data_IF_154633318593
#
_entry.id   IF_154633318593
#
_cell.length_a   1.000
_cell.length_b   1.000
_cell.length_c   1.000
_cell.angle_alpha   90.00
_cell.angle_beta   90.00
_cell.angle_gamma   90.00
#
_symmetry.space_group_name_H-M   'P 1'
#
loop_
_entity.id
_entity.type
_entity.pdbx_description
1 polymer ?
#
# COMPACT_ATOMS: atom_id res chain seq x y z
N UNK A 1 -23.01 6.03 -19.04
CA UNK A 1 -22.64 5.43 -16.86
C UNK A 1 -23.05 4.40 -17.03
N UNK A 2 -22.53 3.79 -16.28
CA UNK A 2 -22.23 2.54 -15.59
C UNK A 2 -22.85 2.80 -14.16
N UNK A 3 -24.17 2.62 -13.44
CA UNK A 3 -24.75 2.68 -12.12
C UNK A 3 -24.53 1.34 -11.89
N UNK A 4 -23.22 1.37 -10.98
CA UNK A 4 -23.15 -0.34 -10.29
C UNK A 4 -24.09 -0.11 -9.09
N UNK A 5 -24.99 -1.07 -8.76
CA UNK A 5 -25.77 -1.05 -7.70
C UNK A 5 -25.05 -1.49 -6.63
N UNK A 6 -24.73 -1.06 -5.59
CA UNK A 6 -24.27 -1.69 -4.07
C UNK A 6 -25.38 -1.30 -3.53
N UNK A 7 -25.60 -2.74 -1.97
CA UNK A 7 -26.38 -2.67 -1.40
C UNK A 7 -25.16 -2.90 -0.48
N UNK A 8 -25.65 -2.69 1.17
CA UNK A 8 -24.47 -2.54 2.59
C UNK A 8 -25.07 -3.27 3.12
N UNK A 9 -25.21 -4.73 4.42
CA UNK A 9 -25.85 -5.32 5.24
C UNK A 9 -24.74 -5.27 6.48
N UNK A 10 -25.08 -4.77 7.72
CA UNK A 10 -24.43 -4.60 8.84
C UNK A 10 -25.11 -5.73 10.13
N UNK A 11 -24.62 -6.92 10.07
CA UNK A 11 -25.27 -7.43 11.23
C UNK A 11 -24.00 -7.83 12.16
N UNK A 12 -24.85 -7.94 13.61
CA UNK A 12 -24.43 -8.52 14.66
C UNK A 12 -24.30 -9.74 15.02
N UNK A 13 -23.38 -10.65 14.84
CA UNK A 13 -23.73 -11.87 15.17
C UNK A 13 -22.81 -13.01 16.18
N UNK A 14 -23.35 -13.72 17.04
CA UNK A 14 -22.22 -14.35 17.85
C UNK A 14 -20.75 -15.23 17.30
N UNK A 15 -20.00 -14.96 17.32
CA UNK A 15 -18.69 -15.53 17.26
C UNK A 15 -18.68 -17.27 16.34
N UNK A 16 -19.93 -17.90 16.93
CA UNK A 16 -19.84 -19.26 16.32
C UNK A 16 -20.49 -19.75 15.32
N UNK A 17 -22.12 -18.50 15.17
CA UNK A 17 -22.69 -18.91 14.49
C UNK A 17 -22.58 -17.41 13.00
N UNK A 18 -20.96 -16.98 13.00
CA UNK A 18 -20.45 -16.03 11.88
C UNK A 18 -19.58 -17.31 10.56
N UNK A 19 -19.18 -17.88 11.34
CA UNK A 19 -19.00 -19.40 10.50
C UNK A 19 -19.68 -19.77 9.55
N UNK A 20 -20.69 -20.37 10.14
CA UNK A 20 -22.18 -20.64 9.07
C UNK A 20 -22.74 -19.83 8.07
N UNK A 21 -23.04 -18.53 9.01
CA UNK A 21 -23.70 -17.65 7.88
C UNK A 21 -22.37 -17.36 6.65
N UNK A 22 -21.25 -17.48 6.78
CA UNK A 22 -19.51 -17.06 5.78
C UNK A 22 -20.18 -18.26 5.17
N UNK A 23 -20.33 -19.80 5.44
CA UNK A 23 -20.41 -21.04 4.51
C UNK A 23 -22.08 -20.52 3.36
N UNK A 24 -22.99 -20.42 4.40
CA UNK A 24 -24.11 -20.43 3.63
C UNK A 24 -24.23 -19.17 2.63
N UNK A 25 -23.29 -18.33 2.94
CA UNK A 25 -23.13 -17.30 1.80
C UNK A 25 -22.65 -17.47 0.93
N UNK A 26 -21.25 -18.23 0.98
CA UNK A 26 -20.33 -18.56 -0.21
C UNK A 26 -21.06 -19.88 -1.00
N UNK A 27 -22.11 -20.14 -0.27
CA UNK A 27 -22.68 -21.41 -1.45
C UNK A 27 -23.71 -20.55 -2.26
N UNK A 28 -24.19 -19.19 -2.28
CA UNK A 28 -25.13 -18.53 -3.25
C UNK A 28 -24.23 -17.24 -3.86
N UNK A 29 -23.90 -17.14 -3.37
CA UNK A 29 -22.63 -15.60 -3.61
C UNK A 29 -20.90 -15.97 -3.81
N UNK A 30 -20.77 -15.58 -5.09
CA UNK A 30 -19.14 -15.52 -5.28
C UNK A 30 -18.37 -14.11 -4.44
N UNK A 31 -17.48 -14.46 -3.44
CA UNK A 31 -16.88 -13.84 -2.26
C UNK A 31 -15.66 -13.17 -3.18
N UNK A 32 -15.96 -11.61 -3.27
CA UNK A 32 -14.64 -11.15 -3.94
C UNK A 32 -13.46 -10.09 -3.40
N UNK A 33 -13.52 -10.00 -1.87
CA UNK A 33 -13.07 -9.47 -0.95
C UNK A 33 -13.17 -10.05 0.21
N UNK A 34 -12.44 -10.42 1.18
CA UNK A 34 -12.72 -11.05 2.55
C UNK A 34 -11.87 -10.24 3.44
N UNK A 35 -11.82 -9.47 4.58
CA UNK A 35 -11.28 -9.02 5.53
C UNK A 35 -11.89 -9.45 6.84
N UNK A 36 -11.10 -9.72 7.46
CA UNK A 36 -11.50 -9.82 8.75
C UNK A 36 -10.42 -8.90 9.51
N UNK A 37 -10.73 -8.30 10.68
CA UNK A 37 -9.94 -7.68 11.62
C UNK A 37 -10.60 -8.19 13.26
N UNK A 38 -9.08 -7.82 13.65
CA UNK A 38 -9.34 -9.20 15.19
C UNK A 38 -8.76 -8.21 16.43
N UNK A 39 -9.43 -7.85 16.81
CA UNK A 39 -8.79 -6.87 17.90
C UNK A 39 -9.13 -7.63 19.43
N UNK A 40 -7.51 -7.86 19.83
CA UNK A 40 -7.60 -8.16 21.03
C UNK A 40 -7.33 -7.12 22.25
N UNK A 41 -8.40 -7.20 23.00
CA UNK A 41 -9.53 -6.48 24.41
C UNK A 41 -9.11 -6.75 25.61
N UNK A 42 -8.75 -8.21 25.48
CA UNK A 42 -8.57 -9.18 26.88
C UNK A 42 -7.16 -8.06 27.81
N UNK A 43 -6.29 -7.18 27.61
CA UNK A 43 -5.26 -6.45 28.56
C UNK A 43 -6.33 -5.92 29.32
N UNK A 44 -6.90 -4.64 28.49
CA UNK A 44 -7.87 -3.67 28.42
C UNK A 44 -8.83 -4.36 29.85
N UNK A 45 -9.72 -5.29 29.52
CA UNK A 45 -10.86 -6.12 30.63
C UNK A 45 -10.00 -6.13 31.91
N UNK A 46 -8.69 -7.12 31.53
CA UNK A 46 -7.96 -7.38 32.79
C UNK A 46 -7.69 -5.98 33.64
N UNK A 47 -7.26 -5.19 32.95
CA UNK A 47 -6.84 -3.62 33.98
C UNK A 47 -8.09 -3.12 34.19
N UNK A 48 -9.51 -3.36 33.53
CA UNK A 48 -10.39 -2.87 34.48
C UNK A 48 -11.22 -3.59 35.27
N UNK A 49 -11.14 -4.68 35.62
CA UNK A 49 -11.18 -6.20 36.71
C UNK A 49 -10.01 -5.41 37.95
N UNK A 50 -8.98 -5.41 37.88
CA UNK A 50 -8.07 -5.35 38.33
C UNK A 50 -8.12 -3.32 39.34
N UNK A 51 -8.80 -2.65 38.45
CA UNK A 51 -9.10 -1.51 38.93
C UNK A 51 -10.72 -1.76 39.90
N UNK A 52 -11.17 -2.21 39.34
CA UNK A 52 -12.68 -2.27 39.63
C UNK A 52 -12.16 -3.33 41.52
N UNK A 53 -11.25 -4.44 41.42
CA UNK A 53 -11.41 -5.01 42.71
C UNK A 53 -10.50 -4.28 43.73
N UNK A 54 -9.44 -2.77 43.26
CA UNK A 54 -8.75 -2.42 44.13
C UNK A 54 -9.75 -1.33 44.72
N UNK A 55 -11.03 -0.58 44.11
CA UNK A 55 -11.61 0.29 44.90
C UNK A 55 -13.01 -0.29 45.43
N UNK A 56 -13.30 -1.48 45.15
CA UNK A 56 -14.07 -2.00 46.20
C UNK A 56 -13.13 -2.63 47.06
N UNK A 57 -12.01 -2.90 47.35
CA UNK A 57 -11.49 -2.76 48.31
C UNK A 57 -10.99 -1.99 49.68
N UNK A 58 -10.94 -0.57 48.80
CA UNK A 58 -10.97 0.57 49.18
C UNK A 58 -12.26 0.56 49.81
N UNK A 59 -13.28 0.89 49.57
CA UNK A 59 -14.89 1.18 49.75
C UNK A 59 -14.92 0.01 50.86
N UNK A 60 -14.93 -0.84 50.96
CA UNK A 60 -15.25 -1.92 52.56
C UNK A 60 -14.06 -1.60 53.30
N UNK A 61 -13.08 -1.02 53.75
CA UNK A 61 -12.10 -0.53 54.32
C UNK A 61 -12.68 0.22 54.80
N UNK A 62 -13.00 1.40 53.99
CA UNK A 62 -13.96 2.81 54.01
C UNK A 62 -15.05 2.47 55.23
N UNK A 63 -16.08 1.71 54.74
CA UNK A 63 -16.96 1.06 55.29
C UNK A 63 -16.91 0.39 56.57
N UNK A 64 -16.02 -0.44 56.85
CA UNK A 64 -15.04 -1.03 57.88
C UNK A 64 -14.54 0.20 59.02
N UNK A 65 -14.23 1.57 58.48
CA UNK A 65 -13.78 2.30 59.81
C UNK A 65 -15.39 3.13 60.23
N UNK A 66 -16.46 3.26 59.23
CA UNK A 66 -17.60 3.86 59.66
C UNK A 66 -18.45 3.22 60.95
N UNK A 67 -18.06 2.01 60.21
CA UNK A 67 -18.70 0.58 61.54
C UNK A 67 -18.20 0.41 62.53
N UNK A 68 -16.65 1.06 63.05
CA UNK A 68 -16.11 1.11 63.89
C UNK A 68 -15.96 2.92 64.85
N UNK A 69 -16.87 3.27 65.44
CA UNK A 69 -16.65 4.50 65.28
C UNK A 69 -15.84 5.42 66.80
N UNK A 70 -14.66 5.41 66.59
CA UNK A 70 -13.94 6.17 67.38
C UNK A 70 -13.14 7.39 66.83
N UNK A 71 -13.88 7.92 66.41
CA UNK A 71 -13.40 9.26 65.28
C UNK A 71 -14.64 9.94 66.03
N UNK A 72 -14.18 11.78 66.00
CA UNK A 72 -15.24 12.86 65.69
C UNK A 72 -16.08 12.88 64.72
N UNK A 73 -17.53 13.19 64.67
CA UNK A 73 -17.91 13.72 63.55
C UNK A 73 -18.03 14.33 62.70
N UNK A 74 -16.75 15.01 62.49
CA UNK A 74 -16.03 15.77 61.31
C UNK A 74 -14.95 13.94 60.46
N UNK A 75 -14.80 13.47 61.43
CA UNK A 75 -13.69 12.56 60.55
C UNK A 75 -15.04 11.68 59.42
N UNK A 76 -16.23 11.37 60.35
CA UNK A 76 -17.41 10.06 59.87
C UNK A 76 -17.98 10.94 58.13
N UNK A 77 -18.03 12.79 58.48
CA UNK A 77 -18.50 13.13 57.55
C UNK A 77 -17.68 13.15 56.58
N UNK A 78 -16.27 13.40 56.24
CA UNK A 78 -15.00 13.18 55.44
C UNK A 78 -14.76 11.63 54.58
N UNK A 79 -15.40 10.40 55.65
CA UNK A 79 -15.41 9.39 55.51
C UNK A 79 -16.37 8.89 54.31
N UNK A 80 -17.29 9.52 54.99
CA UNK A 80 -18.88 9.61 53.93
C UNK A 80 -18.57 10.37 52.66
N UNK A 81 -18.20 11.43 52.57
CA UNK A 81 -17.71 11.81 51.20
C UNK A 81 -16.43 11.37 50.61
N UNK A 82 -15.45 10.52 51.34
CA UNK A 82 -14.51 9.95 50.30
C UNK A 82 -15.33 8.16 49.69
N UNK A 83 -16.04 8.02 50.72
CA UNK A 83 -17.08 6.52 50.10
C UNK A 83 -17.80 7.11 49.00
N UNK A 84 -18.60 8.59 49.44
CA UNK A 84 -19.21 8.53 47.88
C UNK A 84 -18.75 8.47 46.39
N UNK A 85 -17.42 9.59 46.52
CA UNK A 85 -16.18 9.49 45.61
C UNK A 85 -16.19 8.15 45.05
N UNK A 86 -15.39 7.15 46.09
CA UNK A 86 -15.13 5.55 45.76
C UNK A 86 -16.28 5.07 45.55
N UNK A 87 -17.33 4.96 45.27
CA UNK A 87 -18.91 4.81 44.76
C UNK A 87 -18.99 4.86 43.79
N UNK A 88 -18.84 6.44 43.34
CA UNK A 88 -19.07 7.15 42.18
C UNK A 88 -17.55 6.32 40.69
N UNK A 89 -16.75 6.36 41.49
CA UNK A 89 -15.89 5.91 40.69
C UNK A 89 -16.03 4.41 40.10
N UNK A 90 -16.38 3.49 41.37
CA UNK A 90 -16.63 2.15 41.09
C UNK A 90 -17.45 1.57 39.94
N UNK A 91 -18.67 2.48 40.00
CA UNK A 91 -20.03 2.67 39.46
C UNK A 91 -19.18 3.21 37.53
N UNK A 92 -18.62 3.90 37.62
CA UNK A 92 -18.22 4.08 36.40
C UNK A 92 -16.70 3.31 35.59
N UNK A 93 -16.44 2.28 36.65
CA UNK A 93 -15.27 1.16 36.04
C UNK A 93 -16.27 0.09 35.57
N UNK A 94 -16.94 -0.12 36.66
CA UNK A 94 -17.97 -1.12 36.26
C UNK A 94 -19.15 -0.75 34.99
N UNK A 95 -19.55 -0.07 34.63
CA UNK A 95 -20.37 0.69 33.37
C UNK A 95 -19.13 0.41 32.17
N UNK A 96 -17.86 0.75 32.38
CA UNK A 96 -16.72 0.42 31.26
C UNK A 96 -16.84 -1.28 31.18
N UNK A 97 -16.89 -2.04 32.10
CA UNK A 97 -16.69 -3.45 31.98
C UNK A 97 -17.64 -3.82 31.31
N UNK A 98 -19.23 -3.08 31.21
CA UNK A 98 -20.09 -4.31 30.49
C UNK A 98 -20.10 -3.42 29.18
N UNK A 99 -19.64 -2.49 28.90
CA UNK A 99 -19.24 -1.84 27.81
C UNK A 99 -18.24 -2.66 26.93
N UNK A 100 -17.08 -2.97 27.74
CA UNK A 100 -16.07 -3.82 27.07
C UNK A 100 -16.85 -5.43 26.99
N UNK A 101 -17.32 -5.99 27.81
CA UNK A 101 -18.12 -7.32 27.49
C UNK A 101 -18.76 -7.05 26.58
N UNK A 102 -20.06 -6.14 26.42
CA UNK A 102 -21.01 -6.01 24.81
C UNK A 102 -20.02 -6.03 23.20
N UNK A 103 -18.46 -5.29 23.51
CA UNK A 103 -17.99 -5.43 22.62
C UNK A 103 -16.62 -6.86 22.10
N UNK A 104 -16.77 -7.41 23.02
CA UNK A 104 -15.51 -8.40 22.97
C UNK A 104 -16.66 -9.92 22.54
N UNK A 105 -17.81 -9.96 23.04
CA UNK A 105 -18.86 -11.10 22.92
C UNK A 105 -19.66 -10.93 21.57
N UNK A 106 -19.54 -10.14 20.63
CA UNK A 106 -20.23 -10.19 19.05
C UNK A 106 -19.34 -9.54 18.39
N UNK A 107 -19.28 -10.48 16.98
CA UNK A 107 -18.97 -10.10 16.21
C UNK A 107 -19.61 -8.98 14.77
N UNK A 108 -19.27 -8.33 14.66
CA UNK A 108 -19.55 -6.68 13.71
C UNK A 108 -19.01 -7.83 12.17
N UNK A 109 -20.24 -8.16 11.58
CA UNK A 109 -20.16 -8.50 9.85
C UNK A 109 -20.87 -7.71 9.68
N UNK A 110 -19.90 -6.34 7.80
CA UNK A 110 -20.50 -6.17 7.38
C UNK A 110 -20.45 -6.23 5.67
N UNK A 111 -21.47 -6.98 5.29
CA UNK A 111 -21.74 -7.43 3.65
C UNK A 111 -22.04 -6.16 2.88
N UNK A 112 -20.83 -6.20 1.82
CA UNK A 112 -21.01 -5.33 0.82
C UNK A 112 -21.59 -6.35 -0.69
N UNK A 113 -22.62 -6.31 -1.04
CA UNK A 113 -22.96 -6.68 -1.73
C UNK A 113 -23.17 -5.92 -3.52
N UNK A 114 -22.54 -6.29 -4.45
CA UNK A 114 -22.32 -5.74 -5.68
C UNK A 114 -22.44 -6.19 -6.87
N UNK A 115 -24.02 -5.92 -7.82
CA UNK A 115 -24.58 -6.43 -8.31
C UNK A 115 -23.76 -6.52 -10.22
N UNK A 116 -23.29 -7.48 -9.56
CA UNK A 116 -22.31 -7.94 -11.57
C UNK A 116 -23.66 -7.90 -12.69
N UNK A 117 -23.64 -6.77 -13.26
CA UNK A 117 -24.71 -6.70 -14.10
C UNK A 117 -24.63 -8.17 -14.85
N UNK A 118 -25.43 -9.30 -15.28
CA UNK A 118 -25.66 -10.31 -15.83
C UNK A 118 -26.02 -9.43 -17.24
N UNK A 119 -25.37 -10.28 -18.58
CA UNK A 119 -25.83 -9.88 -19.57
C UNK A 119 -27.21 -10.47 -20.25
N UNK A 120 -27.75 -11.27 -18.97
CA UNK A 120 -29.12 -11.09 -19.16
C UNK A 120 -30.32 -10.21 -18.67
N UNK A 121 -29.39 -9.07 -17.95
CA UNK A 121 -30.54 -7.88 -17.11
C UNK A 121 -30.71 -7.09 -18.56
N UNK A 122 -29.38 -6.82 -19.48
CA UNK A 122 -29.23 -5.74 -19.78
C UNK A 122 -29.36 -5.89 -21.58
N UNK A 123 -30.30 -7.05 -22.12
CA UNK A 123 -30.11 -7.76 -23.11
C UNK A 123 -28.86 -8.18 -24.03
N UNK A 124 -29.19 -8.88 -24.99
CA UNK A 124 -28.01 -9.71 -25.89
C UNK A 124 -27.39 -8.25 -26.44
N UNK A 125 -27.87 -7.08 -26.76
CA UNK A 125 -27.44 -6.07 -27.61
C UNK A 125 -26.28 -5.16 -26.57
N UNK A 126 -26.42 -5.45 -25.38
CA UNK A 126 -25.71 -4.06 -24.50
C UNK A 126 -24.28 -4.16 -24.97
N UNK A 127 -23.61 -5.57 -24.39
CA UNK A 127 -22.10 -5.87 -24.80
C UNK A 127 -21.54 -5.24 -26.18
N UNK A 128 -22.53 -5.49 -27.10
CA UNK A 128 -21.81 -4.66 -28.30
C UNK A 128 -22.48 -3.00 -28.60
N UNK A 129 -23.47 -2.77 -28.04
CA UNK A 129 -23.68 -1.23 -27.89
C UNK A 129 -22.29 -0.73 -27.09
N UNK A 130 -22.09 -1.34 -25.69
CA UNK A 130 -20.77 -1.00 -25.36
C UNK A 130 -19.74 -0.79 -26.05
N UNK A 131 -19.31 -1.52 -26.95
CA UNK A 131 -17.88 -2.06 -27.44
C UNK A 131 -18.01 -0.81 -28.92
N UNK A 132 -18.91 -0.13 -29.46
CA UNK A 132 -19.45 0.51 -30.32
C UNK A 132 -18.99 2.10 -29.78
N UNK A 133 -19.38 2.10 -28.42
CA UNK A 133 -19.21 3.57 -27.45
C UNK A 133 -17.47 3.74 -27.41
N UNK A 134 -17.02 2.75 -26.80
CA UNK A 134 -15.80 2.51 -26.71
C UNK A 134 -14.92 2.71 -27.78
N UNK A 135 -15.07 2.30 -28.70
CA UNK A 135 -14.42 2.49 -29.78
C UNK A 135 -14.22 3.43 -30.59
N UNK A 136 -15.68 4.12 -30.44
CA UNK A 136 -15.86 5.64 -30.42
C UNK A 136 -14.65 6.90 -29.83
N UNK A 137 -14.10 6.36 -28.57
CA UNK A 137 -13.88 6.96 -27.50
C UNK A 137 -12.32 6.81 -27.85
N UNK A 138 -11.84 5.36 -28.65
CA UNK A 138 -10.44 4.72 -28.32
C UNK A 138 -9.64 5.86 -29.67
N UNK A 139 -10.51 6.13 -30.89
CA UNK A 139 -10.66 6.93 -32.54
C UNK A 139 -10.45 8.15 -31.74
N UNK A 140 -11.37 8.55 -31.24
CA UNK A 140 -11.40 10.23 -30.86
C UNK A 140 -10.06 10.55 -30.01
N UNK A 141 -9.69 9.64 -29.47
CA UNK A 141 -8.27 9.85 -28.31
C UNK A 141 -7.24 9.87 -29.31
N UNK A 142 -6.81 8.98 -30.11
CA UNK A 142 -6.08 8.82 -31.43
C UNK A 142 -6.26 9.81 -32.14
N UNK A 143 -7.24 9.94 -32.81
CA UNK A 143 -7.33 11.45 -33.21
C UNK A 143 -7.08 12.83 -32.49
N UNK A 144 -7.43 13.12 -31.17
CA UNK A 144 -7.12 14.03 -30.60
C UNK A 144 -5.44 14.15 -30.35
N UNK A 145 -4.98 12.67 -30.23
CA UNK A 145 -3.16 12.45 -30.40
C UNK A 145 -2.91 12.84 -31.54
N UNK A 146 -2.93 12.74 -32.56
CA UNK A 146 -2.06 12.83 -33.87
C UNK A 146 -2.39 14.57 -33.79
N UNK A 147 -3.56 15.44 -33.93
CA UNK A 147 -3.91 16.98 -33.50
C UNK A 147 -2.50 17.40 -32.66
N UNK A 148 -2.63 16.80 -31.47
CA UNK A 148 -1.67 17.16 -30.42
C UNK A 148 0.11 17.22 -31.09
N UNK A 149 0.15 15.91 -31.30
CA UNK A 149 1.51 15.31 -31.99
C UNK A 149 1.61 16.29 -33.30
N UNK A 150 0.82 17.06 -34.40
CA UNK A 150 0.97 17.84 -35.35
C UNK A 150 1.78 19.11 -34.99
N UNK A 151 0.61 19.78 -33.40
CA UNK A 151 1.17 20.74 -33.19
C UNK A 151 2.26 21.11 -32.35
N UNK A 152 2.41 19.71 -31.56
CA UNK A 152 4.06 19.80 -30.89
C UNK A 152 4.85 19.79 -31.77
N UNK A 153 5.42 18.93 -33.18
CA UNK A 153 6.37 18.96 -34.04
C UNK A 153 6.15 20.46 -34.76
N UNK A 154 5.12 20.99 -35.38
CA UNK A 154 5.91 22.42 -35.74
C UNK A 154 6.55 23.38 -35.27
N UNK A 155 6.76 23.47 -33.70
CA UNK A 155 7.86 24.48 -33.41
C UNK A 155 9.43 23.62 -33.51
N UNK A 156 9.26 22.38 -33.71
CA UNK A 156 10.81 21.69 -34.13
C UNK A 156 11.15 21.82 -35.82
N UNK A 157 10.02 21.67 -36.89
CA UNK A 157 10.25 21.95 -37.99
C UNK A 157 10.34 23.31 -38.19
N UNK A 158 10.08 24.08 -37.61
CA UNK A 158 10.57 25.27 -38.08
C UNK A 158 12.00 25.73 -37.38
N UNK A 159 12.14 24.96 -36.59
CA UNK A 159 13.66 24.51 -35.85
C UNK A 159 14.85 23.85 -36.54
N UNK A 160 14.54 23.28 -37.68
CA UNK A 160 15.00 22.03 -38.31
C UNK A 160 15.28 22.33 -39.79
N UNK A 161 14.22 23.79 -40.20
CA UNK A 161 14.07 23.33 -41.79
C UNK A 161 15.22 24.65 -42.21
N UNK A 162 15.27 26.01 -41.55
CA UNK A 162 16.83 27.00 -42.01
C UNK A 162 18.17 26.31 -41.56
N UNK A 163 18.09 25.46 -40.46
CA UNK A 163 19.23 25.07 -39.55
C UNK A 163 20.65 24.33 -40.66
N UNK A 164 19.98 23.09 -41.26
CA UNK A 164 20.70 22.54 -42.51
C UNK A 164 21.55 23.88 -43.76
N UNK A 165 20.25 24.86 -43.94
CA UNK A 165 20.63 25.38 -45.16
C UNK A 165 21.37 26.68 -44.56
N UNK A 166 21.55 27.14 -43.32
CA UNK A 166 22.59 28.29 -42.81
C UNK A 166 23.83 27.23 -42.46
N UNK A 167 23.80 25.70 -42.65
CA UNK A 167 25.03 25.36 -42.14
C UNK A 167 25.90 24.77 -43.49
N UNK A 168 25.05 24.85 -44.72
CA UNK A 168 25.27 24.38 -46.19
C UNK A 168 26.14 25.89 -46.58
N UNK A 169 25.34 27.24 -46.13
CA UNK A 169 25.82 28.69 -46.60
C UNK A 169 26.80 28.83 -45.62
N UNK A 170 26.92 28.33 -44.80
CA UNK A 170 28.16 28.70 -43.56
C UNK A 170 30.05 27.86 -44.55
N UNK A 171 29.24 26.83 -44.58
CA UNK A 171 30.32 25.88 -45.04
C UNK A 171 30.93 26.18 -46.72
N UNK A 172 29.89 26.72 -46.87
CA UNK A 172 30.06 27.38 -48.83
C UNK A 172 31.07 28.44 -48.80
N UNK A 173 30.70 29.45 -47.94
CA UNK A 173 31.39 30.23 -47.69
C UNK A 173 32.89 30.07 -47.48
N UNK A 174 32.94 28.73 -46.65
CA UNK A 174 34.33 28.65 -45.96
C UNK A 174 35.18 27.66 -47.36
N UNK A 175 34.27 26.77 -48.28
CA UNK A 175 34.94 26.45 -49.26
C UNK A 175 34.93 27.55 -50.94
N UNK A 176 35.00 28.54 -50.51
CA UNK A 176 35.17 29.32 -51.45
C UNK A 176 36.34 30.10 -51.91
N UNK A 177 37.67 29.27 -51.13
CA UNK A 177 38.73 28.92 -51.38
C UNK A 177 39.11 27.75 -51.56
N UNK A 178 40.46 27.63 -52.75
CA UNK A 178 40.87 26.33 -52.97
C UNK A 178 40.22 25.33 -53.91
N UNK A 179 40.14 25.92 -54.95
CA UNK A 179 40.52 25.14 -56.30
C UNK A 179 41.97 24.71 -55.97
N UNK A 180 42.43 23.77 -56.95
CA UNK A 180 41.78 23.10 -58.68
C UNK A 180 41.84 21.94 -58.59
N UNK A 181 40.77 21.95 -60.06
CA UNK A 181 40.49 20.72 -60.23
C UNK A 181 41.66 20.17 -61.77
N UNK A 182 41.83 18.85 -61.88
CA UNK A 182 42.65 18.90 -62.82
C UNK A 182 41.97 17.38 -63.37
N UNK A 183 41.34 17.74 -64.24
CA UNK A 183 40.76 17.04 -65.67
C UNK A 183 41.20 15.38 -66.10
N UNK A 184 40.26 14.93 -67.15
CA UNK A 184 40.55 13.35 -67.12
C UNK A 184 41.03 13.09 -68.70
N UNK A 185 40.92 11.75 -68.53
CA UNK A 185 41.20 11.18 -70.16
C UNK A 185 40.95 9.51 -69.53
N UNK A 186 39.96 8.88 -70.03
CA UNK A 186 40.06 8.82 -71.69
C UNK A 186 41.32 7.66 -71.69
N UNK A 187 40.83 5.46 -72.10
CA UNK A 187 40.16 5.41 -73.22
C UNK A 187 39.59 4.08 -72.71
N UNK A 188 38.61 3.34 -73.84
CA UNK A 188 38.07 2.08 -73.20
C UNK A 188 39.16 0.83 -73.53
N UNK A 189 38.71 -0.47 -72.82
CA UNK A 189 38.35 -1.08 -73.71
C UNK A 189 37.80 -2.40 -72.72
N UNK A 190 36.90 -2.98 -73.44
CA UNK A 190 36.09 -3.87 -71.92
C UNK A 190 35.72 -5.17 -73.47
N UNK A 191 36.53 -6.09 -72.79
CA UNK A 191 36.82 -8.13 -73.19
C UNK A 191 36.96 -8.36 -72.18
N UNK A 192 36.46 -9.47 -71.58
CA UNK A 192 36.39 -10.69 -70.50
C UNK A 192 36.89 -11.43 -70.99
N UNK A 193 37.08 -12.98 -70.22
CA UNK A 193 36.45 -13.48 -69.34
C UNK A 193 37.72 -14.69 -68.54
N UNK A 194 37.94 -15.09 -67.35
CA UNK A 194 37.86 -16.41 -66.88
C UNK A 194 39.18 -16.74 -66.10
N UNK A 195 39.02 -17.14 -64.82
CA UNK A 195 39.59 -18.57 -64.07
C UNK A 195 40.42 -18.35 -63.15
N UNK A 196 39.81 -19.00 -61.87
CA UNK A 196 40.71 -20.01 -60.58
C UNK A 196 42.23 -19.72 -61.00
N UNK A 197 42.94 -19.57 -59.49
CA UNK A 197 43.58 -20.74 -58.70
C UNK A 197 43.70 -20.81 -57.66
N UNK A 198 44.27 -21.61 -56.79
CA UNK A 198 44.19 -22.12 -55.17
C UNK A 198 45.29 -21.81 -54.36
N UNK A 199 45.41 -22.41 -53.11
CA UNK A 199 45.95 -22.12 -52.34
C UNK A 199 46.88 -22.85 -51.80
N UNK A 200 47.63 -23.34 -50.19
CA UNK A 200 47.41 -22.70 -49.41
C UNK A 200 48.28 -21.75 -48.16
N UNK A 201 48.35 -22.22 -46.94
CA UNK A 201 49.27 -22.21 -45.63
C UNK A 201 50.14 -20.84 -45.09
N UNK A 202 50.45 -20.20 -44.35
CA UNK A 202 50.18 -20.59 -42.82
C UNK A 202 50.65 -19.42 -41.97
N UNK A 203 50.55 -19.10 -40.70
CA UNK A 203 50.17 -20.48 -39.53
C UNK A 203 49.92 -18.70 -38.35
N UNK A 204 49.09 -19.37 -37.56
CA UNK A 204 48.81 -18.74 -35.67
C UNK A 204 47.96 -17.91 -35.47
N UNK A 205 47.16 -18.08 -34.46
CA UNK A 205 47.39 -18.60 -33.58
C UNK A 205 46.06 -18.03 -32.61
N UNK A 206 45.01 -19.21 -32.08
CA UNK A 206 43.71 -19.46 -31.31
C UNK A 206 44.66 -19.17 -29.59
N UNK A 207 43.14 -19.51 -28.72
CA UNK A 207 41.85 -19.88 -28.40
C UNK A 207 41.41 -18.08 -27.82
N UNK A 208 40.28 -18.13 -26.98
CA UNK A 208 39.16 -19.13 -27.17
C UNK A 208 37.64 -18.51 -26.26
N UNK A 209 36.93 -19.24 -26.60
CA UNK A 209 35.52 -19.49 -25.72
C UNK A 209 35.39 -18.95 -24.61
N UNK A 210 33.93 -19.06 -23.78
CA UNK A 210 31.96 -18.89 -25.09
C UNK A 210 31.56 -17.72 -24.18
N UNK A 211 30.30 -17.50 -24.39
CA UNK A 211 29.18 -18.44 -25.30
C UNK A 211 28.12 -18.58 -23.84
N UNK A 212 26.59 -18.41 -24.03
CA UNK A 212 25.55 -18.82 -23.64
C UNK A 212 24.78 -17.90 -23.70
N UNK A 213 23.10 -18.69 -24.12
CA UNK A 213 22.43 -18.51 -24.86
C UNK A 213 20.98 -18.67 -23.30
N UNK A 214 20.40 -17.81 -23.37
CA UNK A 214 19.13 -18.60 -22.25
C UNK A 214 18.22 -17.52 -22.78
N UNK A 215 16.83 -17.73 -23.04
CA UNK A 215 16.12 -19.20 -22.76
C UNK A 215 15.39 -18.87 -21.91
N UNK A 216 14.01 -18.33 -22.14
CA UNK A 216 12.43 -18.86 -21.28
C UNK A 216 11.72 -18.38 -20.38
N UNK A 217 10.13 -18.34 -20.10
CA UNK A 217 9.49 -18.47 -19.14
C UNK A 217 9.04 -17.41 -18.47
N UNK A 218 8.06 -16.95 -18.57
CA UNK A 218 7.06 -16.97 -17.72
C UNK A 218 6.86 -16.65 -16.12
N UNK A 219 6.11 -15.79 -15.62
CA UNK A 219 5.30 -16.42 -14.57
C UNK A 219 5.73 -17.43 -13.11
N UNK A 220 5.97 -16.55 -11.96
CA UNK A 220 5.40 -17.00 -10.67
C UNK A 220 4.98 -15.59 -9.93
N UNK A 221 3.95 -15.90 -9.17
CA UNK A 221 3.51 -14.67 -8.48
C UNK A 221 4.45 -15.16 -7.25
N UNK A 222 4.74 -14.29 -6.22
CA UNK A 222 5.37 -14.11 -4.96
C UNK A 222 4.83 -13.10 -3.75
N UNK A 223 3.15 -13.27 -3.01
CA UNK A 223 3.18 -12.36 -1.91
C UNK A 223 4.42 -12.28 -0.94
N UNK A 224 4.84 -11.05 -0.66
CA UNK A 224 5.62 -11.22 0.16
C UNK A 224 5.09 -9.95 1.46
N UNK A 225 4.03 -10.49 2.43
CA UNK A 225 4.35 -9.82 3.98
C UNK A 225 5.47 -9.29 4.71
N UNK A 226 5.48 -8.25 4.99
CA UNK A 226 6.27 -7.82 6.35
C UNK A 226 5.78 -6.07 6.73
N UNK A 227 5.35 -6.41 8.25
CA UNK A 227 5.20 -4.76 8.70
C UNK A 227 6.55 -4.46 9.48
N UNK A 228 6.61 -3.48 9.69
CA UNK A 228 7.86 -2.92 10.32
C UNK A 228 7.67 -2.34 11.86
N UNK A 229 8.30 -2.86 13.04
CA UNK A 229 7.88 -2.69 14.04
C UNK A 229 8.14 -1.24 14.22
N UNK A 230 7.42 -0.75 15.46
CA UNK A 230 6.95 0.92 15.95
C UNK A 230 8.93 0.76 17.01
N UNK A 231 9.20 1.99 16.41
CA UNK A 231 10.72 2.27 16.95
C UNK A 231 10.49 3.09 18.60
N UNK A 232 10.36 2.27 19.56
CA UNK A 232 10.15 3.22 21.26
C UNK A 232 11.57 3.80 21.43
N UNK A 233 12.23 4.59 21.02
CA UNK A 233 13.09 6.01 21.71
C UNK A 233 12.42 6.82 22.44
N UNK A 234 11.60 6.09 24.22
CA UNK A 234 12.17 6.67 24.94
C UNK A 234 12.64 6.34 26.01
N UNK A 235 13.37 6.26 26.33
CA UNK A 235 14.39 6.42 27.43
C UNK A 235 14.46 8.20 27.61
N UNK A 236 13.79 8.14 28.22
CA UNK A 236 13.65 10.14 29.48
C UNK A 236 14.48 9.39 30.71
N UNK A 237 15.46 9.83 30.86
CA UNK A 237 16.84 9.41 31.23
C UNK A 237 16.39 10.37 32.58
N UNK A 238 15.95 10.62 33.46
CA UNK A 238 15.87 11.73 34.62
C UNK A 238 15.25 10.59 35.80
N UNK A 239 15.94 10.24 36.42
CA UNK A 239 15.85 10.14 38.07
C UNK A 239 17.34 9.55 38.58
N UNK A 240 17.94 10.22 38.47
CA UNK A 240 19.63 10.07 39.11
C UNK A 240 19.51 11.01 40.69
N UNK A 241 18.35 10.42 41.78
CA UNK A 241 17.85 10.88 42.99
C UNK A 241 17.56 10.08 44.06
N UNK A 242 17.93 8.66 44.15
CA UNK A 242 17.61 7.94 45.17
C UNK A 242 18.84 7.09 45.61
N UNK A 243 19.85 6.79 44.91
CA UNK A 243 20.64 5.72 44.83
C UNK A 243 21.77 6.30 46.12
N UNK A 244 21.58 7.36 47.52
CA UNK A 244 22.72 7.57 48.27
C UNK A 244 22.10 7.28 49.64
N UNK A 245 21.30 6.20 50.26
CA UNK A 245 20.89 6.10 51.53
C UNK A 245 20.91 4.91 52.38
N UNK A 246 21.79 4.14 52.00
CA UNK A 246 22.45 2.88 52.27
C UNK A 246 23.72 2.12 52.73
N UNK A 247 24.65 3.67 53.00
CA UNK A 247 25.84 3.39 53.37
C UNK A 247 26.23 4.11 54.84
N UNK A 248 25.62 3.59 55.56
CA UNK A 248 25.76 4.11 57.25
C UNK A 248 25.59 3.07 57.88
N UNK A 249 26.23 2.93 58.80
CA UNK A 249 26.26 2.19 59.86
C UNK A 249 25.93 0.48 59.44
N UNK A 250 27.22 -0.07 58.77
CA UNK A 250 27.44 -1.44 59.38
C UNK A 250 29.09 -2.00 59.67
N UNK A 251 30.15 -0.94 60.27
CA UNK A 251 31.32 -1.34 60.83
C UNK A 251 32.28 0.17 61.47
N UNK A 252 32.18 -0.65 62.38
CA UNK A 252 33.03 0.54 63.62
C UNK A 252 32.08 0.31 64.72
#
# INVERSE_FOLDING_TARGET
MLVSRSSTLSLRVAPEDAKQLFEQLGKVAKILEHRTESEDRTSTVIEVEAKIRNLTGLRDRLRQMLASPNGSLKDVVEVESELSKTQSELDGFQMRRKVLADETEKVFVDISFRSRKSVAETGAFAPIATAWQEAGHVLAASMAFAITFAVAVVPWLVLFIPTPWLLIKGIQRLRGNDMPRKSPSIEHVETQPISQAAPPRTAGQAPCLPGVALSDRRIILMNQKMPRAPNNHRSSRNDTAEHNRYLACSSG
#
